data_IF_467616205888
#
_entry.id   IF_467616205888
#
_cell.length_a   1.000
_cell.length_b   1.000
_cell.length_c   1.000
_cell.angle_alpha   90.00
_cell.angle_beta   90.00
_cell.angle_gamma   90.00
#
_symmetry.space_group_name_H-M   'P 1'
#
loop_
_entity.id
_entity.type
_entity.pdbx_description
1 polymer ?
#
# COMPACT_ATOMS: atom_id res chain seq x y z
N UNK A 1 -62.50 33.55 -7.21
CA UNK A 1 -61.91 32.60 -8.89
C UNK A 1 -60.75 32.76 -8.63
N UNK A 2 -60.57 34.04 -9.10
CA UNK A 2 -58.85 34.91 -8.76
C UNK A 2 -57.93 34.71 -8.12
N UNK A 3 -58.40 34.68 -6.48
CA UNK A 3 -57.76 35.09 -5.67
C UNK A 3 -57.64 33.49 -5.44
N UNK A 4 -58.29 32.78 -5.27
CA UNK A 4 -58.26 30.94 -5.11
C UNK A 4 -57.20 30.26 -6.21
N UNK A 5 -56.89 31.06 -7.62
CA UNK A 5 -55.87 30.47 -8.62
C UNK A 5 -54.97 31.03 -7.94
N UNK A 6 -54.82 32.70 -7.24
CA UNK A 6 -53.05 33.13 -7.41
C UNK A 6 -52.84 32.36 -6.05
N UNK A 7 -53.45 31.99 -4.75
CA UNK A 7 -53.08 31.63 -3.56
C UNK A 7 -53.05 29.71 -4.45
N UNK A 8 -53.32 28.90 -5.11
CA UNK A 8 -52.78 27.71 -5.37
C UNK A 8 -51.80 27.89 -6.63
N UNK A 9 -51.36 28.78 -7.18
CA UNK A 9 -49.96 28.77 -7.43
C UNK A 9 -48.96 29.09 -7.27
N UNK A 10 -49.12 29.91 -5.88
CA UNK A 10 -47.84 30.20 -5.12
C UNK A 10 -47.94 28.85 -3.75
N UNK A 11 -49.38 27.99 -4.06
CA UNK A 11 -48.80 27.17 -2.64
C UNK A 11 -48.19 25.97 -3.84
N UNK A 12 -48.14 25.78 -5.16
CA UNK A 12 -48.17 25.09 -5.85
C UNK A 12 -46.26 24.66 -6.16
N UNK A 13 -46.19 26.43 -6.72
CA UNK A 13 -44.90 26.90 -6.97
C UNK A 13 -43.90 26.73 -5.73
N UNK A 14 -44.67 26.80 -4.36
CA UNK A 14 -43.73 26.55 -3.17
C UNK A 14 -43.48 24.99 -2.85
N UNK A 15 -44.14 24.23 -3.43
CA UNK A 15 -44.41 23.09 -2.75
C UNK A 15 -43.55 22.19 -3.70
N UNK A 16 -43.32 22.35 -5.27
CA UNK A 16 -42.16 22.41 -6.08
C UNK A 16 -41.22 22.39 -5.68
N UNK A 17 -40.68 23.86 -5.27
CA UNK A 17 -39.38 23.92 -5.18
C UNK A 17 -39.10 23.34 -3.49
N UNK A 18 -39.76 22.94 -2.80
CA UNK A 18 -39.60 21.99 -1.69
C UNK A 18 -39.29 20.47 -2.20
N UNK A 19 -39.81 20.03 -3.25
CA UNK A 19 -39.40 18.48 -3.47
C UNK A 19 -39.03 18.51 -4.20
N UNK A 20 -37.98 19.62 -4.88
CA UNK A 20 -36.82 19.44 -5.71
C UNK A 20 -35.79 19.44 -4.75
N UNK A 21 -35.31 20.88 -4.09
CA UNK A 21 -34.72 20.51 -3.00
C UNK A 21 -34.36 19.78 -1.65
N UNK A 22 -35.55 19.03 -2.03
CA UNK A 22 -35.21 17.78 -0.35
C UNK A 22 -34.84 16.41 -1.29
N UNK A 23 -35.42 16.45 -2.90
CA UNK A 23 -34.77 15.56 -3.66
C UNK A 23 -33.16 15.46 -3.28
N UNK A 24 -32.69 16.66 -3.85
CA UNK A 24 -31.27 16.94 -3.92
C UNK A 24 -30.55 16.84 -3.04
N UNK A 25 -30.83 16.66 -1.77
CA UNK A 25 -30.59 16.74 -0.50
C UNK A 25 -30.24 15.39 -0.22
N UNK A 26 -31.43 14.61 0.10
CA UNK A 26 -31.18 13.10 -0.15
C UNK A 26 -30.25 12.17 -1.28
N UNK A 27 -30.29 12.83 -2.27
CA UNK A 27 -29.42 12.52 -3.33
C UNK A 27 -27.43 12.70 -2.53
N UNK A 28 -27.61 13.93 -2.68
CA UNK A 28 -26.29 14.50 -1.79
C UNK A 28 -25.59 13.77 -0.77
N UNK A 29 -26.97 13.14 -0.17
CA UNK A 29 -26.47 12.55 1.30
C UNK A 29 -26.08 10.86 1.35
N UNK A 30 -26.92 10.41 0.39
CA UNK A 30 -26.76 9.07 -0.72
C UNK A 30 -25.28 8.78 -0.93
N UNK A 31 -25.16 9.55 -2.05
CA UNK A 31 -23.45 9.85 -2.39
C UNK A 31 -22.30 9.85 -1.75
N UNK A 32 -22.92 11.05 -0.25
CA UNK A 32 -21.21 11.03 0.40
C UNK A 32 -21.47 9.88 1.32
N UNK A 33 -22.22 9.27 1.50
CA UNK A 33 -22.40 7.75 1.92
C UNK A 33 -21.51 7.00 1.49
N UNK A 34 -22.01 6.75 0.21
CA UNK A 34 -20.89 5.62 -0.67
C UNK A 34 -19.93 5.71 -0.85
N UNK A 35 -19.66 7.34 -1.46
CA UNK A 35 -18.12 7.49 -1.20
C UNK A 35 -17.29 7.51 -0.14
N UNK A 36 -18.44 7.40 1.44
CA UNK A 36 -17.86 7.39 2.38
C UNK A 36 -17.00 5.74 2.87
N UNK A 37 -18.21 4.93 2.40
CA UNK A 37 -17.96 3.40 2.30
C UNK A 37 -16.91 3.16 1.31
N UNK A 38 -16.69 3.65 0.29
CA UNK A 38 -15.43 3.13 -0.78
C UNK A 38 -14.22 3.69 0.28
N UNK A 39 -14.45 4.47 0.78
CA UNK A 39 -12.85 5.25 0.95
C UNK A 39 -12.80 4.57 2.37
N UNK A 40 -13.58 3.91 3.47
CA UNK A 40 -13.21 3.18 4.88
C UNK A 40 -12.55 2.04 4.45
N UNK A 41 -13.62 1.02 3.52
CA UNK A 41 -12.93 -0.37 2.33
C UNK A 41 -11.11 -0.04 2.25
N UNK A 42 -11.21 1.02 1.47
CA UNK A 42 -9.93 1.67 1.05
C UNK A 42 -8.60 1.36 1.86
N UNK A 43 -9.15 2.29 2.61
CA UNK A 43 -8.09 2.40 4.39
C UNK A 43 -7.79 1.31 4.60
N UNK A 44 -8.84 0.54 5.14
CA UNK A 44 -8.90 -0.41 5.26
C UNK A 44 -8.01 -1.69 5.39
N UNK A 45 -8.21 -2.06 4.02
CA UNK A 45 -7.25 -2.61 2.94
C UNK A 45 -6.23 -1.81 3.10
N UNK A 46 -5.58 -1.11 3.21
CA UNK A 46 -4.00 -0.12 2.78
C UNK A 46 -3.68 -0.39 4.34
N UNK A 47 -4.19 -0.27 5.68
CA UNK A 47 -3.60 0.01 6.51
C UNK A 47 -3.31 -1.69 6.98
N UNK A 48 -4.19 -2.63 6.72
CA UNK A 48 -3.26 -3.66 7.03
C UNK A 48 -2.42 -4.93 6.59
N UNK A 49 -2.31 -3.78 4.84
CA UNK A 49 -1.38 -4.57 4.17
C UNK A 49 0.32 -3.73 4.60
N UNK A 50 -0.08 -2.25 5.39
CA UNK A 50 1.01 -1.71 5.34
C UNK A 50 1.41 -1.88 6.77
N UNK A 51 0.73 -2.79 8.00
CA UNK A 51 1.15 -2.69 9.16
C UNK A 51 1.77 -4.62 8.98
N UNK A 52 1.86 -5.38 7.74
CA UNK A 52 2.13 -6.83 7.38
C UNK A 52 3.36 -6.20 6.81
N UNK A 53 3.98 -5.17 6.41
CA UNK A 53 4.83 -4.57 5.78
C UNK A 53 6.31 -5.33 6.74
N UNK A 54 7.40 -5.23 5.83
CA UNK A 54 8.82 -5.32 6.31
C UNK A 54 9.07 -4.14 6.78
N UNK A 55 9.27 -3.75 7.95
CA UNK A 55 10.10 -2.14 8.61
C UNK A 55 11.23 -2.03 7.55
N UNK A 56 11.02 -0.41 7.03
CA UNK A 56 12.02 0.36 6.48
C UNK A 56 12.05 -0.43 5.05
N UNK A 57 10.68 -0.88 4.07
CA UNK A 57 11.01 -1.33 3.16
C UNK A 57 10.31 -0.48 2.28
N UNK A 58 9.36 0.74 2.97
CA UNK A 58 8.78 1.62 2.06
C UNK A 58 9.03 2.68 1.30
N UNK A 59 8.94 2.57 -0.39
CA UNK A 59 9.03 3.88 -0.85
C UNK A 59 7.70 4.67 -1.42
N UNK A 60 8.10 5.35 -2.40
CA UNK A 60 6.87 6.02 -3.17
C UNK A 60 7.35 6.61 -4.10
N UNK A 61 6.85 6.38 -5.12
CA UNK A 61 6.75 7.11 -6.62
C UNK A 61 5.74 8.26 -6.99
N UNK A 62 6.39 9.28 -7.73
CA UNK A 62 4.98 10.22 -8.09
C UNK A 62 5.22 10.28 -9.27
N UNK A 63 3.98 10.43 -10.79
CA UNK A 63 4.41 10.82 -11.42
C UNK A 63 4.33 13.09 -10.93
N UNK A 64 5.06 13.45 -12.07
CA UNK A 64 4.71 14.87 -11.76
C UNK A 64 3.24 15.85 -11.73
N UNK A 65 2.51 14.98 -12.50
CA UNK A 65 1.05 15.57 -12.72
C UNK A 65 0.70 14.63 -11.33
N UNK A 66 1.03 14.04 -10.18
CA UNK A 66 0.00 13.32 -9.17
C UNK A 66 -1.30 12.41 -9.49
N UNK A 67 -1.01 12.13 -10.92
CA UNK A 67 -2.25 11.42 -11.51
C UNK A 67 -1.61 9.67 -11.47
N UNK A 68 -0.44 9.40 -11.26
CA UNK A 68 -0.36 8.58 -10.76
C UNK A 68 0.86 8.71 -9.65
N UNK A 69 0.62 7.89 -8.84
CA UNK A 69 1.50 7.28 -7.78
C UNK A 69 1.92 6.06 -6.66
N UNK A 70 2.80 5.52 -6.05
CA UNK A 70 2.55 4.44 -6.35
C UNK A 70 3.00 4.41 -4.93
N UNK A 71 2.49 3.37 -3.82
CA UNK A 71 3.94 2.78 -2.37
C UNK A 71 3.85 1.55 -2.84
N UNK A 72 5.44 1.54 -2.52
CA UNK A 72 5.34 -0.45 -2.47
C UNK A 72 6.72 -0.27 -1.09
N UNK A 73 6.02 -2.12 -0.89
CA UNK A 73 7.03 -2.60 0.58
C UNK A 73 7.01 -3.87 -0.02
N UNK A 74 7.67 -4.47 0.81
CA UNK A 74 7.63 -6.17 0.98
C UNK A 74 6.66 -6.72 2.18
N UNK A 75 6.16 -7.37 1.84
CA UNK A 75 5.37 -7.75 2.36
C UNK A 75 5.75 -9.23 3.65
N UNK A 76 5.29 -9.22 4.65
CA UNK A 76 5.63 -10.18 5.89
C UNK A 76 5.09 -11.21 5.26
N UNK A 77 5.43 -12.56 4.76
CA UNK A 77 5.03 -13.97 5.13
C UNK A 77 5.46 -14.87 6.33
N UNK A 78 5.88 -14.63 7.29
CA UNK A 78 6.73 -15.01 8.57
C UNK A 78 7.45 -14.34 9.05
N UNK A 79 7.48 -14.24 10.43
CA UNK A 79 8.87 -13.68 11.15
C UNK A 79 9.01 -14.47 12.37
N UNK A 80 10.26 -14.67 12.45
CA UNK A 80 10.74 -15.47 13.68
C UNK A 80 12.18 -14.97 14.33
N UNK A 81 12.54 -15.18 15.26
CA UNK A 81 13.83 -14.76 15.99
C UNK A 81 15.15 -15.57 15.29
N UNK A 82 16.09 -15.84 14.90
CA UNK A 82 17.50 -16.19 14.36
C UNK A 82 17.77 -16.21 15.55
N UNK A 83 18.59 -17.97 15.45
CA UNK A 83 19.41 -18.61 16.53
C UNK A 83 21.13 -18.69 15.70
N UNK A 84 21.43 -18.37 14.33
CA UNK A 84 22.55 -18.01 13.25
C UNK A 84 22.01 -17.53 12.27
N UNK A 85 23.12 -16.65 11.61
CA UNK A 85 22.90 -15.62 10.56
C UNK A 85 24.22 -15.65 10.20
N UNK A 86 24.65 -15.82 9.04
CA UNK A 86 26.07 -15.33 8.70
C UNK A 86 26.31 -13.21 9.29
N UNK A 87 26.57 -13.20 9.35
CA UNK A 87 27.23 -11.60 9.63
C UNK A 87 28.67 -11.03 9.46
N UNK A 88 29.77 -11.82 9.70
CA UNK A 88 31.04 -12.11 9.59
C UNK A 88 31.78 -12.81 8.44
N UNK A 89 31.37 -14.54 8.29
CA UNK A 89 31.28 -14.94 7.57
C UNK A 89 30.89 -14.95 6.09
N UNK A 90 30.60 -15.22 4.77
CA UNK A 90 29.54 -15.48 3.77
C UNK A 90 29.17 -16.67 3.81
N UNK A 91 27.80 -16.91 4.53
CA UNK A 91 27.09 -18.48 4.69
C UNK A 91 25.48 -18.03 3.65
N UNK A 92 25.09 -19.70 3.43
CA UNK A 92 24.12 -19.91 3.08
C UNK A 92 23.17 -20.21 4.18
N UNK A 93 22.84 -20.33 4.85
CA UNK A 93 21.99 -21.07 6.14
C UNK A 93 21.92 -19.68 6.98
N UNK A 94 20.48 -19.67 7.20
CA UNK A 94 20.07 -18.70 8.75
C UNK A 94 19.26 -19.91 9.83
N UNK A 95 19.14 -19.65 10.84
CA UNK A 95 18.91 -20.85 11.88
C UNK A 95 17.66 -20.14 12.68
N UNK A 96 17.03 -20.48 12.26
CA UNK A 96 15.58 -19.15 13.19
C UNK A 96 14.62 -20.78 14.28
N UNK A 97 14.01 -19.92 15.36
CA UNK A 97 13.40 -20.62 16.45
C UNK A 97 12.33 -21.48 15.69
N UNK A 98 11.34 -20.75 15.06
CA UNK A 98 10.16 -20.83 14.58
C UNK A 98 9.49 -20.34 13.19
N UNK A 99 9.42 -20.92 11.98
CA UNK A 99 8.64 -20.40 11.16
C UNK A 99 7.24 -20.74 10.93
N UNK A 100 6.28 -20.10 11.31
CA UNK A 100 4.64 -20.59 10.66
C UNK A 100 4.33 -20.39 9.45
N UNK A 101 5.58 -20.19 8.58
CA UNK A 101 4.80 -20.49 7.13
C UNK A 101 6.05 -20.32 6.55
N UNK A 102 6.09 -21.55 5.40
CA UNK A 102 7.53 -21.74 4.77
C UNK A 102 6.73 -22.08 3.19
N UNK A 103 6.24 -21.02 2.66
CA UNK A 103 6.01 -20.83 1.30
C UNK A 103 5.39 -19.41 0.99
N UNK A 104 5.58 -18.85 -0.23
CA UNK A 104 4.99 -17.66 -0.80
C UNK A 104 6.02 -16.65 -0.04
N UNK A 105 7.28 -16.91 0.08
CA UNK A 105 8.27 -15.68 0.49
C UNK A 105 9.28 -16.08 -0.68
N UNK A 106 10.13 -14.88 -0.96
CA UNK A 106 11.48 -15.13 -1.47
C UNK A 106 12.87 -14.70 -0.91
N UNK A 107 12.29 -13.99 0.38
CA UNK A 107 13.35 -13.40 0.36
C UNK A 107 13.78 -13.52 2.16
N UNK A 108 14.97 -13.47 2.75
CA UNK A 108 15.57 -13.52 4.20
C UNK A 108 16.02 -11.71 4.14
N UNK A 109 15.12 -11.06 5.34
CA UNK A 109 15.47 -10.50 5.55
C UNK A 109 15.78 -9.88 7.25
N UNK A 110 16.93 -9.31 7.60
CA UNK A 110 17.60 -8.78 9.01
C UNK A 110 18.08 -7.56 8.73
N UNK A 111 17.36 -6.59 9.82
CA UNK A 111 17.49 -5.27 10.07
C UNK A 111 18.05 -4.66 9.34
N UNK A 112 16.96 -4.03 7.98
CA UNK A 112 16.78 -3.12 7.19
C UNK A 112 16.93 -1.55 7.79
N UNK A 113 17.89 -0.82 7.36
CA UNK A 113 17.78 0.39 8.04
C UNK A 113 17.15 1.21 7.09
N UNK A 114 17.33 0.88 5.63
CA UNK A 114 16.35 1.84 4.48
C UNK A 114 15.72 1.05 3.65
N UNK A 115 15.27 1.88 2.86
CA UNK A 115 14.49 0.69 1.69
C UNK A 115 15.54 0.97 0.73
N UNK A 116 16.44 1.63 0.31
CA UNK A 116 17.68 1.69 -0.52
C UNK A 116 18.86 0.40 -0.57
N UNK A 117 18.70 0.21 0.78
CA UNK A 117 19.50 -1.04 1.16
C UNK A 117 19.07 -2.47 0.79
N UNK A 118 17.54 -2.14 0.89
CA UNK A 118 16.70 -3.45 0.49
C UNK A 118 17.06 -3.71 -0.73
N UNK A 119 16.21 -2.70 -1.58
CA UNK A 119 16.12 -2.44 -3.21
C UNK A 119 17.46 -2.75 -4.13
N UNK A 120 18.21 -2.92 -3.32
CA UNK A 120 19.23 -2.67 -4.56
C UNK A 120 20.31 -3.80 -4.45
N UNK A 121 19.64 -5.03 -3.33
CA UNK A 121 20.24 -6.69 -2.90
C UNK A 121 21.60 -6.47 -2.97
N UNK A 122 22.33 -5.40 -1.98
CA UNK A 122 23.80 -5.87 -2.33
C UNK A 122 24.14 -7.21 -1.41
N UNK A 123 25.71 -7.26 -1.65
CA UNK A 123 25.91 -8.17 -0.72
C UNK A 123 27.38 -7.94 -0.26
N UNK A 124 27.71 -7.45 0.65
CA UNK A 124 26.85 -7.23 1.55
C UNK A 124 25.35 -6.67 1.87
N UNK A 125 24.47 -7.08 2.32
CA UNK A 125 23.35 -6.38 2.46
C UNK A 125 22.06 -7.10 3.30
N UNK A 126 20.94 -6.00 4.10
CA UNK A 126 19.98 -6.50 4.88
C UNK A 126 19.33 -7.99 4.09
N UNK A 127 19.34 -8.30 2.93
CA UNK A 127 18.39 -9.27 2.37
C UNK A 127 19.52 -10.31 1.37
N UNK A 128 18.50 -11.54 1.88
CA UNK A 128 18.81 -12.39 1.09
C UNK A 128 18.12 -13.22 0.34
N UNK A 129 18.47 -13.45 -1.44
CA UNK A 129 17.45 -14.46 -1.77
C UNK A 129 17.41 -15.89 -1.26
N UNK A 130 16.10 -16.30 -1.29
CA UNK A 130 15.69 -17.71 -0.27
C UNK A 130 15.80 -18.88 -2.03
N UNK A 131 16.47 -19.75 -1.60
CA UNK A 131 16.40 -21.38 -2.33
C UNK A 131 15.82 -22.27 -1.60
N UNK A 132 15.48 -22.28 -0.42
CA UNK A 132 14.62 -23.74 0.09
C UNK A 132 14.60 -22.79 1.65
N UNK A 133 13.46 -23.30 2.24
CA UNK A 133 12.81 -22.66 3.51
C UNK A 133 12.54 -24.05 4.26
N UNK A 134 12.85 -24.25 5.77
CA UNK A 134 11.82 -25.69 6.61
C UNK A 134 11.30 -24.40 7.64
N UNK A 135 10.84 -24.91 8.82
CA UNK A 135 9.74 -24.68 9.94
C UNK A 135 11.33 -23.74 10.72
N UNK A 136 12.66 -24.24 10.60
CA UNK A 136 13.80 -23.87 11.78
C UNK A 136 15.04 -23.00 10.69
N UNK A 137 14.92 -23.40 9.71
CA UNK A 137 16.53 -23.08 8.53
C UNK A 137 15.39 -22.30 7.45
N UNK A 138 16.19 -21.10 7.16
CA UNK A 138 15.96 -20.56 5.68
C UNK A 138 17.55 -20.89 5.25
N UNK A 139 17.79 -21.39 3.99
CA UNK A 139 18.26 -21.76 2.98
C UNK A 139 18.60 -20.69 2.03
N UNK A 140 19.57 -20.26 1.65
CA UNK A 140 19.62 -18.90 0.82
C UNK A 140 20.09 -18.94 -0.49
N UNK A 141 19.83 -18.65 -1.36
CA UNK A 141 20.17 -19.32 -3.08
C UNK A 141 21.92 -18.66 -3.31
N UNK A 142 22.24 -18.09 -2.61
CA UNK A 142 23.49 -17.94 -3.00
C UNK A 142 24.28 -17.50 -1.06
N UNK A 143 25.53 -17.97 -1.24
CA UNK A 143 25.98 -17.01 -0.08
C UNK A 143 26.38 -15.53 0.15
N UNK A 144 26.04 -15.09 1.58
CA UNK A 144 25.36 -14.09 1.69
C UNK A 144 25.90 -13.18 3.08
N UNK A 145 26.21 -12.26 3.29
CA UNK A 145 26.60 -11.62 4.76
C UNK A 145 25.46 -10.78 5.10
N UNK A 146 24.66 -10.72 5.72
CA UNK A 146 24.18 -9.81 6.59
C UNK A 146 25.08 -8.82 7.04
N UNK A 147 24.42 -7.46 7.14
CA UNK A 147 25.36 -6.14 7.03
C UNK A 147 25.21 -5.83 8.90
N UNK A 148 24.39 -6.03 9.26
CA UNK A 148 23.90 -5.65 10.54
C UNK A 148 23.30 -6.97 11.28
N UNK A 149 23.34 -6.59 12.63
CA UNK A 149 22.86 -7.86 13.85
C UNK A 149 21.43 -6.95 13.83
N UNK A 150 20.41 -7.67 14.12
CA UNK A 150 18.98 -7.13 14.15
C UNK A 150 19.16 -7.02 15.84
N UNK A 151 18.52 -5.86 16.48
CA UNK A 151 18.43 -5.89 18.35
C UNK A 151 17.88 -6.61 18.97
N UNK A 152 16.47 -7.14 18.18
CA UNK A 152 15.68 -8.15 18.89
C UNK A 152 16.19 -9.60 18.22
N UNK A 153 17.06 -9.87 17.51
CA UNK A 153 17.58 -11.14 16.68
C UNK A 153 16.61 -11.75 15.82
N UNK A 154 15.77 -10.91 14.87
CA UNK A 154 14.94 -10.86 14.13
C UNK A 154 15.39 -10.98 12.94
N UNK A 155 14.28 -12.09 11.85
CA UNK A 155 14.49 -12.25 10.74
C UNK A 155 12.97 -12.43 9.88
N UNK A 156 12.76 -11.73 8.97
CA UNK A 156 11.52 -11.78 8.30
C UNK A 156 12.19 -12.12 7.39
N UNK A 157 11.09 -13.39 6.79
CA UNK A 157 10.30 -14.08 5.82
C UNK A 157 9.61 -13.64 5.02
N UNK A 158 9.74 -12.66 3.92
CA UNK A 158 9.09 -11.53 2.54
C UNK A 158 9.07 -11.70 1.23
N UNK A 159 7.70 -11.72 1.13
CA UNK A 159 7.35 -11.71 0.10
C UNK A 159 7.77 -11.07 -1.08
N UNK A 160 7.34 -11.40 -2.33
CA UNK A 160 7.51 -10.26 -3.51
C UNK A 160 6.80 -8.88 -2.77
N UNK A 161 7.56 -7.83 -3.55
CA UNK A 161 7.10 -6.52 -3.04
C UNK A 161 5.81 -6.45 -4.07
N UNK A 162 4.59 -5.39 -2.93
CA UNK A 162 3.49 -5.36 -3.17
C UNK A 162 3.40 -3.83 -3.33
N UNK A 163 2.82 -2.98 -4.54
CA UNK A 163 2.34 -2.36 -4.98
C UNK A 163 0.71 -1.52 -4.45
N UNK A 164 1.02 -0.04 -4.57
CA UNK A 164 -0.79 0.44 -4.40
C UNK A 164 -0.50 1.68 -5.36
N UNK A 165 -0.77 1.99 -5.94
CA UNK A 165 -0.73 2.90 -7.25
C UNK A 165 -2.16 3.48 -7.15
N UNK A 166 -2.79 4.67 -7.45
CA UNK A 166 -3.02 5.40 -8.37
C UNK A 166 -2.52 5.56 -9.49
N UNK A 167 -3.79 5.26 -10.63
CA UNK A 167 -3.95 5.37 -11.74
C UNK A 167 -5.03 6.34 -12.76
N UNK A 168 -4.84 7.55 -12.69
CA UNK A 168 -5.77 8.61 -13.00
C UNK A 168 -7.03 8.88 -12.07
N UNK A 169 -8.09 7.98 -11.81
CA UNK A 169 -9.00 8.20 -11.02
C UNK A 169 -9.22 6.54 -10.24
N UNK A 170 -8.45 6.18 -9.98
CA UNK A 170 -8.50 4.08 -9.43
C UNK A 170 -7.30 3.78 -8.79
N UNK A 171 -7.44 3.51 -7.75
CA UNK A 171 -6.38 2.74 -6.76
C UNK A 171 -6.86 1.36 -6.84
N UNK A 172 -5.04 0.47 -7.65
CA UNK A 172 -5.00 -0.71 -7.38
C UNK A 172 -3.86 -1.04 -6.41
N UNK A 173 -3.98 -2.65 -6.34
CA UNK A 173 -2.89 -3.16 -5.90
C UNK A 173 -2.81 -3.92 -6.83
N UNK A 174 -0.93 -4.26 -6.65
CA UNK A 174 -0.51 -5.05 -7.50
C UNK A 174 0.61 -5.95 -7.07
N UNK A 175 0.60 -7.03 -7.56
CA UNK A 175 1.03 -8.20 -6.86
C UNK A 175 1.91 -9.18 -7.73
N UNK A 176 3.35 -9.84 -7.42
CA UNK A 176 3.34 -10.76 -8.14
C UNK A 176 2.90 -12.72 -7.14
N UNK A 177 1.80 -13.11 -8.02
CA UNK A 177 1.12 -14.31 -7.64
C UNK A 177 1.35 -14.96 -8.75
N UNK A 178 1.28 -15.06 -9.91
CA UNK A 178 1.45 -15.88 -10.95
C UNK A 178 3.00 -15.73 -11.24
N UNK A 179 3.68 -16.95 -11.82
CA UNK A 179 4.74 -16.51 -12.17
C UNK A 179 5.29 -16.42 -13.70
N UNK A 180 3.61 -15.66 -13.84
CA UNK A 180 3.55 -15.66 -15.23
C UNK A 180 3.21 -14.17 -15.46
N UNK A 181 4.46 -13.41 -16.02
CA UNK A 181 4.45 -12.33 -16.05
C UNK A 181 6.10 -11.88 -15.47
N UNK A 182 6.82 -11.94 -16.32
CA UNK A 182 8.10 -11.65 -16.48
C UNK A 182 8.43 -10.30 -16.16
N UNK A 183 8.50 -9.22 -14.67
CA UNK A 183 8.46 -8.39 -14.89
C UNK A 183 8.44 -7.48 -13.03
N UNK A 184 7.48 -8.47 -12.37
CA UNK A 184 7.31 -7.55 -10.73
C UNK A 184 7.99 -8.35 -10.39
N UNK A 185 9.09 -8.11 -10.06
CA UNK A 185 9.99 -8.54 -8.66
C UNK A 185 10.76 -7.56 -8.03
N UNK A 186 11.39 -7.96 -7.01
CA UNK A 186 12.27 -6.50 -6.55
C UNK A 186 13.01 -6.19 -7.53
N UNK A 187 13.15 -4.72 -7.53
CA UNK A 187 14.29 -3.71 -8.02
C UNK A 187 14.46 -2.71 -7.36
N UNK A 188 15.76 -1.94 -8.28
CA UNK A 188 16.24 -0.69 -7.97
C UNK A 188 15.48 0.60 -7.81
N UNK A 189 14.68 0.52 -9.28
CA UNK A 189 13.84 1.19 -9.73
C UNK A 189 12.51 0.65 -9.00
N UNK A 190 11.33 1.68 -8.65
CA UNK A 190 9.86 1.43 -8.50
C UNK A 190 9.40 2.11 -9.54
N UNK A 191 8.20 1.11 -9.75
CA UNK A 191 7.78 1.21 -11.24
C UNK A 191 6.00 2.39 -10.53
N UNK A 192 5.89 2.55 -12.02
CA UNK A 192 4.96 3.33 -12.11
C UNK A 192 3.48 2.63 -13.33
N UNK A 193 2.44 2.74 -13.03
CA UNK A 193 1.60 2.10 -14.19
C UNK A 193 1.72 2.59 -15.38
N UNK A 194 2.19 3.82 -15.95
CA UNK A 194 2.50 4.05 -17.10
C UNK A 194 4.04 3.65 -17.50
N UNK A 195 4.41 2.99 -16.61
CA UNK A 195 6.41 2.31 -16.71
C UNK A 195 5.81 1.39 -17.89
N UNK A 196 6.31 0.85 -19.07
CA UNK A 196 6.22 -0.33 -19.90
C UNK A 196 6.65 -1.63 -19.30
N UNK A 197 5.80 -2.71 -19.45
CA UNK A 197 6.29 -3.95 -18.55
C UNK A 197 6.97 -4.19 -17.31
N UNK A 198 6.49 -3.26 -16.32
CA UNK A 198 6.98 -2.97 -15.07
C UNK A 198 5.99 -3.43 -14.20
N UNK A 199 4.69 -3.27 -14.40
CA UNK A 199 3.92 -3.59 -13.26
C UNK A 199 2.90 -4.83 -14.19
N UNK A 200 2.17 -5.58 -13.19
CA UNK A 200 1.46 -6.50 -13.94
C UNK A 200 -0.12 -6.19 -14.37
N UNK A 201 -0.88 -6.63 -15.75
CA UNK A 201 -1.65 -5.49 -16.06
C UNK A 201 -2.89 -6.47 -15.90
N UNK A 202 -2.85 -7.68 -15.71
CA UNK A 202 -4.47 -8.53 -14.74
C UNK A 202 -4.45 -9.37 -13.88
N UNK A 203 -5.38 -9.91 -13.49
CA UNK A 203 -5.77 -10.59 -12.66
C UNK A 203 -5.00 -11.92 -12.34
N UNK A 204 -4.40 -12.29 -11.26
CA UNK A 204 -4.93 -11.73 -10.09
C UNK A 204 -4.00 -10.97 -9.55
N UNK A 205 -3.03 -10.58 -10.38
CA UNK A 205 -2.05 -9.60 -9.77
C UNK A 205 -2.30 -8.34 -10.10
N UNK A 206 -3.23 -7.91 -10.52
CA UNK A 206 -3.81 -6.53 -10.48
C UNK A 206 -5.49 -6.47 -9.92
N UNK A 207 -5.59 -5.51 -9.38
CA UNK A 207 -6.84 -5.91 -8.30
C UNK A 207 -7.13 -4.13 -7.99
N UNK A 208 -8.75 -3.92 -8.43
CA UNK A 208 -8.95 -2.56 -7.68
C UNK A 208 -9.49 -2.92 -6.58
N UNK A 209 -8.89 -1.28 -5.77
CA UNK A 209 -9.18 -1.23 -4.30
C UNK A 209 -10.44 -0.27 -4.37
N UNK A 210 -9.92 1.00 -5.28
CA UNK A 210 -11.15 1.97 -4.91
C UNK A 210 -11.56 2.40 -6.42
N UNK A 211 -12.19 3.44 -6.71
CA UNK A 211 -12.46 4.38 -8.04
C UNK A 211 -12.80 5.71 -7.37
N UNK A 212 -13.21 6.21 -8.44
CA UNK A 212 -14.08 7.96 -8.30
C UNK A 212 -12.89 8.88 -7.43
N UNK A 213 -11.65 8.23 -7.23
CA UNK A 213 -10.23 9.19 -6.83
C UNK A 213 -10.54 10.45 -7.69
N UNK A 214 -10.16 11.82 -7.34
CA UNK A 214 -9.92 12.72 -7.68
C UNK A 214 -8.17 13.95 -7.21
N UNK A 215 -7.70 13.12 -6.62
CA UNK A 215 -6.64 13.65 -6.10
C UNK A 215 -6.04 14.52 -7.20
N UNK A 216 -5.51 14.78 -7.89
CA UNK A 216 -4.92 15.40 -9.33
C UNK A 216 -5.76 16.53 -9.53
N UNK A 217 -7.24 16.61 -9.25
CA UNK A 217 -7.29 18.21 -9.40
C UNK A 217 -7.12 19.55 -8.17
N UNK A 218 -6.39 18.97 -6.92
CA UNK A 218 -6.35 19.97 -5.96
C UNK A 218 -4.50 19.84 -5.76
N UNK A 219 -3.99 18.57 -6.72
CA UNK A 219 -2.67 18.65 -6.59
C UNK A 219 -2.24 17.78 -5.23
N UNK A 220 -2.93 16.75 -5.06
CA UNK A 220 -2.88 16.31 -3.38
C UNK A 220 -2.02 14.97 -3.30
N UNK A 221 -1.19 14.91 -2.86
CA UNK A 221 -0.87 13.49 -2.89
C UNK A 221 -1.52 12.49 -2.00
N UNK A 222 -1.91 11.43 -2.56
CA UNK A 222 -2.07 10.40 -2.00
C UNK A 222 -1.71 9.50 -1.41
N UNK A 223 -0.06 9.41 -1.08
CA UNK A 223 0.98 8.59 -0.03
C UNK A 223 1.97 9.52 0.28
N UNK A 224 1.93 9.97 1.69
CA UNK A 224 3.60 10.32 1.93
C UNK A 224 3.46 9.28 3.06
N UNK A 225 5.37 9.76 2.93
CA UNK A 225 5.99 8.37 4.02
C UNK A 225 7.46 9.56 4.96
N UNK A 226 7.07 9.94 6.06
CA UNK A 226 8.16 10.09 6.64
C UNK A 226 9.00 8.98 7.97
N UNK A 227 10.04 9.00 7.14
CA UNK A 227 10.92 7.70 7.75
C UNK A 227 11.11 7.93 9.43
N UNK A 228 11.14 6.60 9.81
CA UNK A 228 11.58 6.30 10.93
C UNK A 228 12.41 7.16 11.47
N UNK A 229 13.04 7.91 12.42
CA UNK A 229 13.75 8.68 13.35
C UNK A 229 14.20 7.94 14.54
N UNK A 230 15.53 8.25 14.94
CA UNK A 230 16.25 7.91 16.42
C UNK A 230 14.61 7.97 17.61
N UNK A 231 13.99 8.78 17.64
CA UNK A 231 13.11 9.26 18.08
C UNK A 231 11.12 9.18 17.76
N UNK A 232 11.03 8.55 16.46
CA UNK A 232 9.51 8.78 16.36
C UNK A 232 9.49 7.20 15.21
N UNK A 233 8.71 6.86 15.28
CA UNK A 233 8.45 5.36 14.22
C UNK A 233 8.00 6.24 12.92
N UNK A 234 8.44 5.41 11.68
CA UNK A 234 7.90 5.64 10.56
C UNK A 234 6.75 6.49 10.07
N UNK A 235 5.70 7.08 9.65
CA UNK A 235 4.42 7.47 9.79
C UNK A 235 4.63 7.03 8.03
N UNK A 236 3.10 6.49 7.98
CA UNK A 236 2.48 6.79 6.38
C UNK A 236 0.87 7.98 6.23
N UNK A 237 1.28 8.54 5.67
CA UNK A 237 -0.23 9.51 5.59
C UNK A 237 -0.81 9.37 3.97
N UNK A 238 -2.14 8.41 4.41
CA UNK A 238 -2.93 8.76 3.23
C UNK A 238 -4.06 9.82 2.87
N UNK A 239 -4.02 10.28 1.64
CA UNK A 239 -4.68 11.39 1.56
C UNK A 239 -5.72 10.84 0.47
N UNK A 240 -6.84 10.65 0.48
CA UNK A 240 -8.19 10.37 -0.96
C UNK A 240 -8.77 11.43 -0.49
N UNK A 241 -8.91 12.13 -1.72
CA UNK A 241 -10.42 12.52 -2.14
C UNK A 241 -11.00 11.64 -3.23
N UNK A 242 -12.50 11.37 -2.83
CA UNK A 242 -13.21 11.20 -3.50
C UNK A 242 -13.82 11.75 -4.06
N UNK A 243 -14.94 11.78 -5.13
CA UNK A 243 -15.50 12.68 -5.86
C UNK A 243 -16.59 12.01 -7.37
N UNK A 244 -17.58 12.45 -6.79
CA UNK A 244 -18.74 11.98 -7.99
C UNK A 244 -19.11 12.92 -9.32
N UNK A 245 -17.96 13.91 -8.95
CA UNK A 245 -18.40 15.42 -9.80
C UNK A 245 -19.37 16.21 -9.07
N UNK A 246 -20.59 15.95 -8.66
CA UNK A 246 -21.95 16.86 -7.37
C UNK A 246 -20.98 17.09 -6.25
N UNK A 247 -20.48 15.78 -5.88
CA UNK A 247 -19.90 15.66 -4.51
C UNK A 247 -18.31 15.54 -4.45
N UNK A 248 -17.40 15.90 -3.28
CA UNK A 248 -16.49 15.50 -3.01
C UNK A 248 -16.00 15.17 -1.78
N UNK A 249 -15.38 14.46 -0.80
CA UNK A 249 -14.91 14.16 0.56
C UNK A 249 -13.48 13.61 0.45
N UNK A 250 -12.61 14.14 1.17
CA UNK A 250 -11.14 13.77 1.48
C UNK A 250 -11.56 13.26 2.90
N UNK A 251 -11.17 11.61 2.62
CA UNK A 251 -10.60 11.00 3.64
C UNK A 251 -8.44 11.06 4.39
N UNK A 252 -8.84 11.42 5.22
CA UNK A 252 -7.20 10.93 5.98
C UNK A 252 -7.09 10.38 6.83
N UNK A 253 -5.80 9.65 6.99
CA UNK A 253 -5.70 8.28 7.88
C UNK A 253 -4.36 8.45 7.65
N UNK A 254 -3.93 7.86 9.06
CA UNK A 254 -2.10 8.29 9.71
C UNK A 254 -2.12 6.59 10.21
N UNK A 255 -1.19 6.29 9.66
CA UNK A 255 -1.13 4.32 10.33
C UNK A 255 0.93 4.60 10.39
N UNK A 256 0.91 4.60 11.91
CA UNK A 256 2.10 4.18 12.09
C UNK A 256 2.94 2.71 11.94
N UNK A 257 3.89 2.99 11.19
CA UNK A 257 4.58 2.00 10.85
C UNK A 257 5.43 1.43 12.10
N UNK A 258 5.14 0.35 12.47
CA UNK A 258 5.76 -0.77 13.63
C UNK A 258 7.47 -0.71 12.90
N UNK A 259 8.26 0.08 13.78
CA UNK A 259 9.66 -0.37 13.97
C UNK A 259 10.13 -1.20 14.36
N UNK A 260 9.21 -2.32 14.29
CA UNK A 260 9.95 -3.30 15.50
C UNK A 260 10.89 -4.09 15.09
N UNK A 261 12.57 -3.93 15.34
CA UNK A 261 13.91 -3.90 15.05
C UNK A 261 14.07 -5.17 15.59
#
# INVERSE_FOLDING_TARGET
LIVSILLLSIVAGGSIAYVISSTQTYYQTAVRGQLSGIGRTAIGQLERAINNAVPNSFRIRSSASLDEQCLEFLPIVSASYYTSAPFVDPGTTVDAIYLSQTSGGNYAVIYPLSAADLYQKSNPGPLGDISAITAQTITLASSHTFTSMSPGSRVYYAGEPVSYCLSGNQLFRYRNQTSVGAGYSLRTSQCLPSDSNCLPMGPPDRALIADSIDNASESLSVFEFETAGLANAGLIRLNLKFSDGLESMIVRHEIQVKNVQ
#
